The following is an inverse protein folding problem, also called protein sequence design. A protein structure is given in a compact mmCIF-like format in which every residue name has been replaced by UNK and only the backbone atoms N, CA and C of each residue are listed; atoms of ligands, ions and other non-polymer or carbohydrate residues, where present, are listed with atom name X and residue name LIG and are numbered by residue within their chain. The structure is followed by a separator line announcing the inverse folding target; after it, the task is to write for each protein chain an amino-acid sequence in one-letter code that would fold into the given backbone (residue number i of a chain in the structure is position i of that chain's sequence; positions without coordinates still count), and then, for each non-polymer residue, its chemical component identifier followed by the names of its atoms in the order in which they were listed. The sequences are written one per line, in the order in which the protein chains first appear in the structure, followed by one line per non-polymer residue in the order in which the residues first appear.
data_IF_168900887310
#
_entry.id   IF_168900887310
#
_cell.length_a   1.000
_cell.length_b   1.000
_cell.length_c   1.000
_cell.angle_alpha   90.00
_cell.angle_beta   90.00
_cell.angle_gamma   90.00
#
_symmetry.space_group_name_H-M   'P 1'
#
loop_
_entity.id
_entity.type
_entity.pdbx_description
1 polymer ?
#
# COMPACT_ATOMS: atom_id res chain seq x y z
N UNK A 1 -18.69 -2.73 3.30
CA UNK A 1 -17.28 -2.42 3.13
C UNK A 1 -16.93 -1.06 3.66
N UNK A 2 -15.31 -1.51 4.20
CA UNK A 2 -15.10 -0.13 5.06
C UNK A 2 -14.56 0.77 4.17
N UNK A 3 -14.65 2.38 4.38
CA UNK A 3 -13.94 2.96 3.34
C UNK A 3 -12.79 3.48 4.98
N UNK A 4 -11.81 3.52 4.08
CA UNK A 4 -10.59 4.12 5.20
C UNK A 4 -9.89 5.60 4.65
N UNK A 5 -9.96 6.48 5.18
CA UNK A 5 -8.63 7.67 4.85
C UNK A 5 -7.58 8.13 5.93
N UNK A 6 -6.69 8.37 4.91
CA UNK A 6 -5.42 8.58 5.89
C UNK A 6 -5.02 10.02 4.92
N UNK A 7 -3.65 10.36 5.47
CA UNK A 7 -3.12 12.01 5.48
C UNK A 7 -4.29 12.41 5.16
N UNK A 8 -5.53 13.05 5.22
CA UNK A 8 -6.04 14.47 5.06
C UNK A 8 -6.98 13.85 3.96
N UNK A 9 -6.56 12.58 3.52
CA UNK A 9 -7.37 12.07 2.28
C UNK A 9 -6.46 11.98 1.26
N UNK A 10 -5.61 12.22 0.97
CA UNK A 10 -4.39 12.09 0.67
C UNK A 10 -4.43 10.49 0.08
N UNK A 11 -4.16 9.38 1.10
CA UNK A 11 -4.71 7.97 0.73
C UNK A 11 -6.00 7.44 1.13
N UNK A 12 -6.60 6.54 0.76
CA UNK A 12 -7.67 6.51 0.71
C UNK A 12 -7.95 4.77 0.45
N UNK A 13 -8.65 3.85 1.01
CA UNK A 13 -8.79 2.70 0.55
C UNK A 13 -10.59 2.39 0.97
N UNK A 14 -10.63 0.78 0.05
CA UNK A 14 -12.38 0.04 0.56
C UNK A 14 -11.90 -1.14 0.85
N UNK A 15 -12.19 -1.16 2.09
CA UNK A 15 -12.13 -2.57 2.72
C UNK A 15 -13.02 -3.63 2.00
N UNK A 16 -12.54 -5.23 1.80
CA UNK A 16 -13.17 -5.93 1.26
C UNK A 16 -12.75 -7.35 1.88
N UNK A 17 -13.83 -8.39 1.82
CA UNK A 17 -13.23 -9.82 2.00
C UNK A 17 -13.56 -10.47 0.49
N UNK A 18 -12.09 -11.08 0.31
CA UNK A 18 -12.04 -12.44 -0.87
C UNK A 18 -11.92 -13.33 -0.85
N UNK A 19 -11.91 -13.99 -2.35
CA UNK A 19 -11.46 -15.47 -1.63
C UNK A 19 -9.99 -15.84 -1.37
N UNK A 20 -9.20 -15.16 -1.16
CA UNK A 20 -8.21 -15.36 -0.80
C UNK A 20 -7.70 -14.23 1.02
N UNK A 21 -9.08 -14.68 1.39
CA UNK A 21 -8.87 -13.03 2.57
C UNK A 21 -9.21 -12.04 2.52
N UNK A 22 -9.39 -11.58 3.67
CA UNK A 22 -9.09 -9.82 3.88
C UNK A 22 -8.34 -8.83 3.29
N UNK A 23 -8.75 -7.99 2.89
CA UNK A 23 -7.88 -6.84 1.57
C UNK A 23 -8.44 -5.45 1.85
N UNK A 24 -7.54 -5.00 1.24
CA UNK A 24 -8.39 -3.56 0.55
C UNK A 24 -7.38 -3.25 0.04
N UNK A 25 -8.47 -1.91 -0.84
CA UNK A 25 -8.07 -1.65 -2.58
C UNK A 25 -8.24 -0.40 -2.27
N UNK A 26 -7.21 0.27 -2.66
CA UNK A 26 -6.90 1.84 -2.55
C UNK A 26 -5.99 2.80 -3.52
N UNK A 27 -6.06 4.09 -3.34
CA UNK A 27 -5.25 5.22 -3.97
C UNK A 27 -4.54 5.80 -3.20
N UNK A 28 -2.97 6.10 -3.85
CA UNK A 28 -2.29 6.90 -3.02
C UNK A 28 -2.18 8.20 -3.96
N UNK A 29 -2.52 9.46 -3.30
CA UNK A 29 -2.29 10.21 -4.31
C UNK A 29 -0.64 10.86 -4.06
N UNK A 30 -0.06 12.28 -5.09
CA UNK A 30 0.71 12.70 -5.21
C UNK A 30 1.21 12.79 -3.74
N UNK A 31 2.36 12.32 -3.23
CA UNK A 31 3.16 13.00 -1.90
C UNK A 31 4.28 11.80 -1.53
N UNK A 32 4.75 11.56 -0.45
CA UNK A 32 5.32 10.85 0.54
C UNK A 32 4.72 10.52 2.03
N UNK A 33 4.44 9.19 2.12
CA UNK A 33 3.94 9.03 3.36
C UNK A 33 4.48 7.25 4.02
N UNK A 34 4.52 7.66 5.49
CA UNK A 34 4.70 6.50 5.97
C UNK A 34 3.53 5.84 6.51
N UNK A 35 3.35 4.05 6.00
CA UNK A 35 2.72 2.97 6.64
C UNK A 35 3.14 2.17 7.93
N UNK A 36 2.29 2.14 8.84
CA UNK A 36 2.25 1.02 10.19
C UNK A 36 1.66 -0.04 9.30
N UNK A 37 2.50 -1.03 9.73
CA UNK A 37 1.25 -2.68 9.90
C UNK A 37 1.17 -3.61 11.20
N UNK A 38 0.60 -3.88 11.84
CA UNK A 38 -0.08 -4.57 12.66
C UNK A 38 -0.38 -6.19 12.35
N UNK A 39 -0.72 -6.24 10.98
CA UNK A 39 -0.16 -7.81 10.58
C UNK A 39 0.72 -7.99 9.42
N UNK A 40 1.37 -8.86 9.00
CA UNK A 40 1.75 -9.19 7.72
C UNK A 40 0.79 -8.44 6.28
N UNK A 41 1.22 -7.99 5.37
CA UNK A 41 0.90 -7.02 4.29
C UNK A 41 1.23 -7.79 2.92
N UNK A 42 1.05 -8.17 1.84
CA UNK A 42 1.07 -8.17 0.84
C UNK A 42 0.39 -7.21 -0.05
N UNK A 43 1.40 -6.31 -0.49
CA UNK A 43 0.94 -5.47 -1.40
C UNK A 43 1.44 -5.54 -2.90
N UNK A 44 0.39 -5.36 -3.83
CA UNK A 44 0.16 -5.09 -5.50
C UNK A 44 -0.02 -3.72 -6.03
N UNK A 45 1.03 -3.41 -6.40
CA UNK A 45 0.57 -2.30 -7.32
C UNK A 45 -0.23 -2.42 -8.55
N UNK A 46 -1.37 -2.13 -8.46
CA UNK A 46 -2.56 -2.19 -10.10
C UNK A 46 -2.34 -1.10 -10.75
N UNK A 47 -1.98 0.49 -10.39
CA UNK A 47 -2.00 1.20 -11.65
C UNK A 47 -0.74 2.36 -11.16
N UNK A 48 0.10 2.57 -12.26
CA UNK A 48 1.18 3.37 -12.10
C UNK A 48 2.32 3.06 -11.53
N UNK A 49 3.18 3.80 -10.54
CA UNK A 49 4.49 3.28 -9.86
C UNK A 49 4.86 4.14 -8.96
N UNK A 50 5.07 3.09 -7.67
CA UNK A 50 5.29 3.53 -6.42
C UNK A 50 6.62 3.38 -6.22
N UNK A 51 7.00 4.71 -5.63
CA UNK A 51 8.68 4.43 -5.03
C UNK A 51 8.11 3.60 -3.52
N UNK A 52 9.10 2.79 -3.23
CA UNK A 52 8.97 2.18 -2.22
C UNK A 52 10.10 1.54 -0.88
N UNK A 53 10.37 2.19 -0.16
CA UNK A 53 11.39 1.80 0.81
C UNK A 53 10.90 1.05 2.23
N UNK A 54 11.42 -0.23 2.06
CA UNK A 54 11.12 -1.06 3.18
C UNK A 54 12.18 -1.20 3.81
N UNK A 55 11.81 -1.76 5.62
CA UNK A 55 12.77 -1.68 6.74
C UNK A 55 14.14 -2.31 6.03
N UNK A 56 15.62 -1.73 6.59
CA UNK A 56 16.66 -1.81 5.70
C UNK A 56 16.90 -1.88 4.51
N UNK A 57 16.04 -1.34 3.82
CA UNK A 57 16.49 -1.44 2.24
C UNK A 57 16.52 -0.37 1.64
N UNK A 58 16.91 0.02 0.44
CA UNK A 58 17.18 1.43 -0.62
C UNK A 58 15.65 1.42 -0.89
N UNK A 59 15.44 2.80 -1.25
CA UNK A 59 14.17 3.12 -2.71
C UNK A 59 14.05 1.91 -3.38
N UNK A 60 13.06 1.66 -4.07
CA UNK A 60 12.73 0.86 -5.08
C UNK A 60 11.54 1.07 -5.94
N UNK A 61 11.48 1.32 -7.01
CA UNK A 61 10.35 2.09 -8.37
C UNK A 61 9.75 0.56 -8.08
N UNK A 62 8.21 0.40 -7.52
CA UNK A 62 7.19 -0.62 -7.74
C UNK A 62 5.85 -0.21 -9.20
N UNK A 63 6.37 -0.74 -10.14
CA UNK A 63 5.45 -0.49 -10.93
C UNK A 63 4.10 -1.24 -11.25
N UNK A 64 3.00 -1.11 -11.94
CA UNK A 64 2.14 -1.81 -12.32
C UNK A 64 2.70 -3.26 -12.08
N UNK A 65 2.01 -4.86 -11.34
CA UNK A 65 1.97 -5.54 -10.95
C UNK A 65 3.18 -6.19 -10.29
N UNK A 66 3.46 -4.72 -9.66
CA UNK A 66 4.63 -5.25 -8.79
C UNK A 66 4.28 -5.67 -7.68
N UNK A 67 4.87 -6.46 -6.71
CA UNK A 67 4.19 -6.88 -5.14
C UNK A 67 5.59 -7.17 -4.76
N UNK A 68 5.44 -6.70 -2.71
CA UNK A 68 5.86 -6.78 -1.86
C UNK A 68 5.27 -7.34 -0.40
N UNK A 69 5.98 -8.22 0.41
CA UNK A 69 5.44 -7.93 1.65
C UNK A 69 6.26 -7.28 2.56
N UNK A 70 5.52 -6.93 3.58
CA UNK A 70 5.53 -6.35 4.65
C UNK A 70 5.72 -6.77 6.18
N UNK A 71 6.25 -7.34 7.09
CA UNK A 71 6.08 -8.03 8.26
C UNK A 71 4.94 -7.62 9.02
N UNK A 72 4.57 -7.64 10.12
CA UNK A 72 3.93 -7.51 11.30
C UNK A 72 4.31 -6.34 11.84
N UNK A 73 3.85 -5.71 12.98
CA UNK A 73 4.67 -4.65 13.69
C UNK A 73 5.90 -3.99 13.18
N UNK A 74 5.78 -3.47 11.52
CA UNK A 74 6.57 -2.82 11.10
C UNK A 74 6.13 -1.33 10.59
N UNK A 75 7.07 -0.96 9.43
CA UNK A 75 6.76 0.24 8.86
C UNK A 75 7.64 0.24 7.20
N UNK A 76 7.15 1.16 6.92
CA UNK A 76 7.50 1.58 5.47
C UNK A 76 7.21 2.52 4.72
N UNK A 77 7.71 2.84 3.63
CA UNK A 77 7.48 4.24 3.49
C UNK A 77 7.70 4.23 1.78
N UNK A 78 6.74 5.38 1.41
CA UNK A 78 6.19 5.27 0.14
C UNK A 78 6.23 6.56 -0.58
N UNK A 79 6.18 7.08 -1.64
CA UNK A 79 6.11 8.13 -2.81
C UNK A 79 5.92 7.64 -3.74
N UNK A 80 5.08 8.59 -3.96
CA UNK A 80 4.48 8.98 -5.40
C UNK A 80 3.87 10.37 -6.37
N UNK A 81 4.40 10.24 -7.49
CA UNK A 81 4.43 11.33 -7.99
C UNK A 81 3.45 11.88 -8.93
N UNK A 82 2.61 10.86 -9.18
CA UNK A 82 0.92 11.08 -9.69
C UNK A 82 -0.06 10.03 -8.77
N UNK A 83 -0.98 10.09 -8.97
CA UNK A 83 -1.79 8.91 -8.41
C UNK A 83 -1.18 7.41 -8.72
N UNK A 84 -1.44 6.89 -7.73
CA UNK A 84 -1.11 5.41 -7.77
C UNK A 84 -2.47 4.02 -7.07
N UNK A 85 -2.70 3.74 -7.28
CA UNK A 85 -3.32 1.91 -7.20
C UNK A 85 -2.96 0.65 -6.70
N UNK A 86 -3.51 0.33 -5.70
CA UNK A 86 -2.80 -0.83 -4.86
C UNK A 86 -4.23 -2.02 -4.82
N UNK A 87 -3.90 -3.30 -3.97
CA UNK A 87 -4.40 -4.10 -3.75
C UNK A 87 -3.60 -4.58 -2.44
N UNK A 88 -3.93 -4.65 -1.04
CA UNK A 88 -3.25 -4.75 0.09
C UNK A 88 -4.17 -6.09 0.25
N UNK A 89 -3.30 -6.91 1.00
CA UNK A 89 -3.98 -8.18 1.21
C UNK A 89 -3.50 -8.63 2.79
N UNK A 90 -4.51 -8.80 3.52
CA UNK A 90 -4.20 -8.86 5.34
C UNK A 90 -3.85 -10.47 5.32
N UNK A 91 -2.86 -10.61 6.10
CA UNK A 91 -2.45 -12.09 7.17
C UNK A 91 -2.66 -12.05 8.44
#
# INVERSE_FOLDING_TARGET
MKHNIYFEGKVQSLGLTTVEGSATVGVISQGKFTFSTSSEERMIVTSGTLMVKLPGQNWKPMGRNAEWVVPANSSFEVEADADVSYICYYK
#
